data_IF_200259314771
#
_entry.id   IF_200259314771
#
_cell.length_a   1.000
_cell.length_b   1.000
_cell.length_c   1.000
_cell.angle_alpha   90.00
_cell.angle_beta   90.00
_cell.angle_gamma   90.00
#
_symmetry.space_group_name_H-M   'P 1'
#
loop_
_entity.id
_entity.type
_entity.pdbx_description
1 polymer ?
#
# COMPACT_ATOMS: atom_id res chain seq x y z
N UNK A 1 19.75 -13.19 7.97
CA UNK A 1 19.83 -15.01 8.22
C UNK A 1 19.59 -16.17 7.64
N UNK A 2 20.12 -16.85 7.49
CA UNK A 2 20.12 -18.35 6.43
C UNK A 2 18.99 -19.17 6.98
N UNK A 3 18.22 -19.60 6.03
CA UNK A 3 17.28 -20.60 6.89
C UNK A 3 17.38 -21.15 8.07
N UNK A 4 17.04 -21.66 9.03
CA UNK A 4 17.20 -21.54 10.32
C UNK A 4 16.32 -22.46 11.28
N UNK A 5 16.57 -23.01 12.18
CA UNK A 5 15.58 -23.84 13.59
C UNK A 5 16.09 -23.03 14.94
N UNK A 6 15.01 -22.67 15.68
CA UNK A 6 15.57 -21.87 16.92
C UNK A 6 15.35 -23.35 17.95
N UNK A 7 16.39 -23.78 18.72
CA UNK A 7 16.53 -24.44 19.52
C UNK A 7 15.19 -24.04 20.45
N UNK A 8 15.16 -25.50 21.70
CA UNK A 8 13.56 -25.01 22.51
C UNK A 8 14.86 -25.79 23.63
N UNK A 9 15.74 -26.02 23.51
CA UNK A 9 16.55 -27.18 24.85
C UNK A 9 15.86 -28.24 25.15
N UNK A 10 15.26 -29.05 23.76
CA UNK A 10 14.25 -30.35 24.51
C UNK A 10 14.29 -31.39 23.22
N UNK A 11 14.00 -30.30 21.80
CA UNK A 11 14.32 -31.30 21.23
C UNK A 11 15.70 -31.42 20.28
N UNK A 12 15.55 -32.54 19.33
CA UNK A 12 16.62 -32.38 18.37
C UNK A 12 16.37 -31.47 17.31
N UNK A 13 17.70 -31.29 16.60
CA UNK A 13 17.15 -30.12 15.42
C UNK A 13 16.32 -31.05 14.27
N UNK A 14 16.42 -32.51 13.72
CA UNK A 14 15.67 -33.31 13.31
C UNK A 14 14.45 -32.92 13.34
N UNK A 15 13.45 -32.86 14.79
CA UNK A 15 12.59 -32.73 15.36
C UNK A 15 12.25 -31.58 15.31
N UNK A 16 12.97 -30.62 15.35
CA UNK A 16 12.98 -29.27 15.34
C UNK A 16 12.53 -28.97 13.67
N UNK A 17 13.25 -29.30 12.42
CA UNK A 17 12.46 -29.12 11.32
C UNK A 17 11.40 -29.72 11.36
N UNK A 18 10.83 -31.02 11.44
CA UNK A 18 9.73 -31.71 11.28
C UNK A 18 9.00 -30.65 11.78
N UNK A 19 8.79 -30.26 13.03
CA UNK A 19 7.65 -29.51 13.29
C UNK A 19 7.53 -28.29 13.04
N UNK A 20 8.88 -27.77 12.31
CA UNK A 20 8.40 -26.34 11.74
C UNK A 20 7.72 -26.61 10.46
N UNK A 21 8.08 -27.51 9.58
CA UNK A 21 7.15 -27.90 8.48
C UNK A 21 5.86 -27.92 8.46
N UNK A 22 5.49 -28.91 9.76
CA UNK A 22 4.02 -29.44 10.22
C UNK A 22 3.39 -27.74 10.43
N UNK A 23 4.02 -27.01 10.99
CA UNK A 23 3.49 -25.47 11.36
C UNK A 23 3.31 -24.83 9.80
N UNK A 24 4.38 -25.01 8.64
CA UNK A 24 3.80 -24.66 7.60
C UNK A 24 3.08 -25.29 7.04
N UNK A 25 2.93 -26.27 6.69
CA UNK A 25 1.44 -27.03 6.10
C UNK A 25 0.15 -26.82 6.55
N UNK A 26 0.10 -26.43 7.94
CA UNK A 26 -1.46 -25.68 8.47
C UNK A 26 -1.62 -24.68 7.72
N UNK A 27 -0.94 -22.95 7.41
CA UNK A 27 -0.99 -22.26 6.75
C UNK A 27 -1.69 -22.45 5.63
N UNK A 28 -2.67 -21.30 5.33
CA UNK A 28 -3.09 -20.88 4.07
C UNK A 28 -2.03 -21.16 2.75
N UNK A 29 -1.85 -21.72 1.47
CA UNK A 29 -1.00 -21.80 0.89
C UNK A 29 -0.44 -20.47 0.41
N UNK A 30 -1.13 -19.18 0.36
CA UNK A 30 -0.32 -17.90 0.46
C UNK A 30 0.17 -17.19 1.45
N UNK A 31 0.53 -18.30 2.26
CA UNK A 31 1.21 -17.76 3.79
C UNK A 31 2.51 -18.72 4.03
N UNK A 32 2.24 -19.68 2.87
CA UNK A 32 3.66 -20.91 2.71
C UNK A 32 4.91 -20.41 2.20
N UNK A 33 6.01 -20.64 3.54
CA UNK A 33 7.23 -20.55 2.93
C UNK A 33 7.92 -21.86 2.23
N UNK A 34 9.34 -21.50 1.62
CA UNK A 34 9.73 -22.58 1.26
C UNK A 34 9.82 -23.49 2.62
N UNK A 35 10.09 -25.00 2.35
CA UNK A 35 9.83 -25.90 3.36
C UNK A 35 11.29 -25.75 3.92
N UNK A 36 11.51 -26.20 5.17
CA UNK A 36 12.61 -26.57 5.85
C UNK A 36 12.93 -27.46 5.75
N UNK A 37 14.42 -27.71 4.91
CA UNK A 37 15.20 -28.68 4.55
C UNK A 37 16.11 -29.82 5.52
N UNK A 38 15.24 -30.92 4.86
CA UNK A 38 16.15 -32.24 5.81
C UNK A 38 16.86 -32.81 4.36
N UNK A 39 18.06 -32.16 4.30
CA UNK A 39 18.90 -32.82 2.88
C UNK A 39 20.53 -32.78 3.48
N UNK A 40 21.18 -33.12 2.62
CA UNK A 40 22.72 -33.16 2.69
C UNK A 40 23.24 -31.91 2.86
N UNK A 41 22.71 -30.87 2.39
CA UNK A 41 23.05 -29.53 2.58
C UNK A 41 22.73 -28.95 3.80
N UNK A 42 22.03 -29.05 4.14
CA UNK A 42 21.29 -28.30 5.65
C UNK A 42 22.00 -29.55 6.55
N UNK A 43 22.53 -30.83 6.73
CA UNK A 43 23.58 -31.14 7.72
C UNK A 43 24.62 -31.27 7.58
N UNK A 44 25.46 -30.67 6.09
CA UNK A 44 26.75 -29.87 5.82
C UNK A 44 26.90 -28.61 7.15
N UNK A 45 25.24 -27.51 6.88
CA UNK A 45 25.46 -26.18 7.14
C UNK A 45 25.21 -26.27 8.65
N UNK A 46 24.72 -27.51 9.03
CA UNK A 46 24.45 -28.05 10.49
C UNK A 46 25.79 -28.18 10.96
N UNK A 47 26.56 -28.94 10.63
CA UNK A 47 28.08 -29.43 10.76
C UNK A 47 29.22 -28.37 10.66
N UNK A 48 28.94 -27.63 9.97
CA UNK A 48 30.12 -25.86 9.78
C UNK A 48 29.22 -25.32 11.15
N UNK A 49 28.06 -25.51 11.61
CA UNK A 49 28.21 -24.44 12.93
C UNK A 49 27.89 -25.05 14.36
N UNK A 50 28.51 -26.61 14.02
CA UNK A 50 28.91 -27.21 15.33
C UNK A 50 28.02 -28.28 15.71
N UNK A 51 26.85 -28.16 15.17
CA UNK A 51 25.87 -29.24 15.08
C UNK A 51 25.35 -30.45 14.65
N UNK A 52 25.12 -32.00 15.66
CA UNK A 52 24.50 -32.92 14.48
C UNK A 52 23.07 -32.93 14.92
N UNK A 53 22.47 -33.36 13.50
CA UNK A 53 21.23 -33.29 13.50
C UNK A 53 20.45 -34.13 14.78
N UNK A 54 20.96 -34.87 15.57
CA UNK A 54 20.30 -35.24 16.81
C UNK A 54 20.91 -34.74 17.94
N UNK A 55 21.38 -33.56 17.53
CA UNK A 55 21.91 -32.12 19.03
C UNK A 55 20.31 -31.75 19.14
N UNK A 56 20.25 -31.78 21.03
CA UNK A 56 19.47 -30.81 21.29
C UNK A 56 20.20 -29.59 21.62
N UNK A 57 19.56 -28.48 20.88
CA UNK A 57 19.92 -26.95 21.21
C UNK A 57 19.55 -26.30 21.85
N UNK A 58 20.56 -25.04 22.52
CA UNK A 58 19.94 -24.62 23.90
C UNK A 58 18.68 -23.56 23.22
N UNK A 59 17.48 -23.40 24.32
CA UNK A 59 16.59 -22.25 23.92
C UNK A 59 17.00 -21.14 23.57
N UNK A 60 16.36 -20.82 22.55
CA UNK A 60 17.14 -19.55 22.02
C UNK A 60 18.64 -19.61 20.76
N UNK A 61 18.41 -20.81 20.39
CA UNK A 61 19.97 -20.86 19.79
C UNK A 61 19.45 -21.25 18.30
N UNK A 62 20.56 -20.76 17.42
CA UNK A 62 19.73 -20.78 15.81
C UNK A 62 20.78 -21.63 15.41
N UNK A 63 19.64 -22.69 14.65
CA UNK A 63 20.82 -23.54 13.74
C UNK A 63 20.89 -23.27 12.32
N UNK A 64 21.83 -23.04 11.96
CA UNK A 64 21.57 -22.83 10.10
C UNK A 64 21.57 -24.16 9.78
N UNK A 65 20.39 -23.83 8.41
CA UNK A 65 20.13 -25.35 7.55
C UNK A 65 20.43 -24.59 6.09
N UNK A 66 20.96 -23.63 5.91
CA UNK A 66 21.87 -23.57 4.98
C UNK A 66 22.30 -22.48 4.94
N UNK A 67 23.73 -22.09 3.59
CA UNK A 67 24.78 -21.33 3.96
C UNK A 67 25.01 -19.91 3.46
N UNK A 68 23.43 -20.03 2.65
CA UNK A 68 23.14 -18.62 1.85
C UNK A 68 22.32 -17.79 2.86
N UNK A 69 22.75 -16.57 2.90
CA UNK A 69 21.40 -15.38 3.70
C UNK A 69 20.62 -15.03 2.82
N UNK A 70 20.13 -15.52 1.96
CA UNK A 70 18.79 -15.59 0.93
C UNK A 70 17.45 -15.65 1.71
N UNK A 71 16.53 -14.94 1.26
CA UNK A 71 15.04 -14.95 1.49
C UNK A 71 14.33 -15.61 0.37
N UNK A 72 14.98 -15.80 -0.69
CA UNK A 72 14.72 -16.53 -2.08
C UNK A 72 14.95 -18.46 -1.74
N UNK A 73 15.60 -18.42 -0.60
CA UNK A 73 16.24 -19.79 0.02
C UNK A 73 15.74 -19.97 1.37
N UNK A 74 14.53 -19.55 1.63
CA UNK A 74 13.97 -19.04 2.87
C UNK A 74 14.61 -18.94 4.00
N UNK A 75 15.57 -18.25 3.80
CA UNK A 75 16.32 -16.96 5.04
C UNK A 75 15.16 -16.03 5.68
N UNK A 76 15.84 -15.75 7.09
CA UNK A 76 14.75 -14.76 7.89
C UNK A 76 15.32 -13.17 7.59
N UNK A 77 13.88 -12.82 7.79
CA UNK A 77 14.47 -11.09 7.90
C UNK A 77 14.97 -11.04 9.57
N UNK A 78 15.09 -9.44 9.33
CA UNK A 78 16.13 -9.42 10.75
C UNK A 78 16.03 -7.66 10.88
N UNK A 79 15.08 -7.31 11.34
CA UNK A 79 15.10 -5.73 11.66
C UNK A 79 16.33 -4.94 11.74
N UNK A 80 17.21 -4.26 11.85
CA UNK A 80 18.75 -3.83 11.53
C UNK A 80 18.31 -2.21 11.89
N UNK A 81 17.28 -1.75 11.41
CA UNK A 81 17.22 -0.41 11.05
C UNK A 81 18.15 0.39 12.69
N UNK A 82 17.92 0.03 13.50
CA UNK A 82 18.31 0.71 14.92
C UNK A 82 20.13 0.53 14.61
N UNK A 83 20.65 -0.55 13.83
CA UNK A 83 22.02 -0.24 13.69
C UNK A 83 22.65 -0.06 12.89
N UNK A 84 22.22 0.48 11.43
CA UNK A 84 22.49 1.47 10.52
C UNK A 84 23.34 2.08 10.84
N UNK A 85 24.71 2.39 9.92
CA UNK A 85 25.63 3.34 10.00
C UNK A 85 25.28 4.86 9.08
N UNK A 86 25.02 5.42 9.45
CA UNK A 86 24.33 7.06 9.02
C UNK A 86 25.02 7.17 7.50
N UNK A 87 26.28 6.75 7.14
CA UNK A 87 26.87 7.18 6.16
C UNK A 87 26.40 5.37 5.37
N UNK A 88 25.81 4.74 5.64
CA UNK A 88 25.21 3.79 4.72
C UNK A 88 23.69 4.20 4.58
N UNK A 89 23.38 4.45 5.23
CA UNK A 89 21.81 5.45 4.96
C UNK A 89 21.50 6.53 3.84
N UNK A 90 23.25 7.49 4.56
CA UNK A 90 23.18 8.46 3.29
C UNK A 90 23.38 7.69 2.14
N UNK A 91 24.46 6.97 1.91
CA UNK A 91 24.40 6.20 0.24
C UNK A 91 23.29 5.87 -0.23
N UNK A 92 22.39 5.06 0.43
CA UNK A 92 21.14 4.60 -0.17
C UNK A 92 20.05 5.77 -0.48
N UNK A 93 20.31 6.94 0.35
CA UNK A 93 19.34 8.10 0.19
C UNK A 93 20.09 8.17 -0.98
N UNK A 94 21.30 8.88 -1.50
CA UNK A 94 21.44 9.05 -2.48
C UNK A 94 21.49 8.28 -3.77
N UNK A 95 21.62 7.50 -3.85
CA UNK A 95 21.28 6.29 -4.81
C UNK A 95 19.75 6.40 -5.54
N UNK A 96 18.80 6.49 -4.21
CA UNK A 96 17.18 6.77 -4.30
C UNK A 96 17.22 7.78 -5.03
N UNK A 97 17.63 9.13 -4.49
CA UNK A 97 17.82 10.90 -5.61
C UNK A 97 18.22 10.33 -7.20
N UNK A 98 19.13 9.44 -7.14
CA UNK A 98 19.92 9.88 -8.44
C UNK A 98 18.83 9.21 -9.53
N UNK A 99 18.06 8.03 -9.02
CA UNK A 99 16.92 7.65 -9.75
C UNK A 99 15.82 8.18 -9.89
N UNK A 100 15.51 9.47 -9.06
CA UNK A 100 14.57 10.13 -8.85
C UNK A 100 13.30 9.81 -8.50
N UNK A 101 13.48 8.75 -7.25
CA UNK A 101 12.29 7.68 -6.84
C UNK A 101 12.00 8.32 -5.60
N UNK A 102 10.87 8.54 -5.16
CA UNK A 102 10.11 8.94 -3.72
C UNK A 102 10.35 7.54 -2.65
N UNK A 103 10.32 6.39 -3.45
CA UNK A 103 10.27 5.42 -2.61
C UNK A 103 11.46 3.91 -3.43
N UNK A 104 12.51 3.54 -2.65
CA UNK A 104 12.81 2.68 -3.43
C UNK A 104 13.36 1.74 -2.31
N UNK A 105 13.76 0.09 -2.76
CA UNK A 105 14.54 -1.11 -1.88
C UNK A 105 15.86 -0.73 -2.67
N UNK A 106 16.81 -0.48 -1.40
CA UNK A 106 18.41 0.13 -1.86
C UNK A 106 19.02 -1.66 -1.21
N UNK A 107 19.71 -2.47 -1.79
CA UNK A 107 20.35 -3.64 -1.37
C UNK A 107 22.15 -3.38 -1.36
N UNK A 108 22.17 -3.35 -0.11
CA UNK A 108 23.63 -3.14 0.35
C UNK A 108 23.76 -4.76 0.37
N UNK A 109 24.92 -5.06 0.05
CA UNK A 109 25.88 -6.08 0.69
C UNK A 109 26.65 -5.88 1.12
N UNK A 110 26.97 -5.91 2.63
CA UNK A 110 27.99 -5.55 3.33
C UNK A 110 28.24 -6.99 4.57
N UNK A 111 29.24 -6.99 5.36
CA UNK A 111 29.97 -7.74 6.18
C UNK A 111 29.29 -7.22 7.69
N UNK A 112 28.82 -5.60 7.92
CA UNK A 112 28.68 -5.16 8.80
C UNK A 112 27.65 -3.94 8.56
N UNK A 113 26.26 -3.88 8.72
CA UNK A 113 25.44 -2.75 8.13
C UNK A 113 26.09 -1.08 9.00
N UNK A 114 26.71 -1.56 10.31
CA UNK A 114 26.84 -0.85 11.65
C UNK A 114 28.23 -0.10 11.23
N UNK A 115 29.14 -0.89 10.25
CA UNK A 115 29.78 -0.01 9.94
C UNK A 115 30.13 0.71 8.34
N UNK A 116 30.50 1.87 8.41
CA UNK A 116 30.51 2.60 7.51
C UNK A 116 30.93 1.84 5.88
N UNK A 117 30.23 1.90 4.82
CA UNK A 117 30.70 1.61 3.49
C UNK A 117 32.09 1.11 3.01
N UNK A 118 32.40 2.66 3.34
CA UNK A 118 33.84 2.71 2.93
C UNK A 118 34.96 2.43 3.43
N UNK A 119 34.55 1.77 4.55
CA UNK A 119 35.16 1.01 5.66
C UNK A 119 35.28 -0.43 5.67
N UNK A 120 34.41 -1.02 5.12
CA UNK A 120 34.38 -2.51 5.27
C UNK A 120 34.01 -3.38 4.04
N UNK A 121 34.00 -2.46 2.74
CA UNK A 121 33.59 -2.97 1.41
C UNK A 121 32.46 -3.21 0.93
N UNK A 122 31.49 -2.30 1.64
CA UNK A 122 30.18 -2.68 1.27
C UNK A 122 29.81 -1.96 0.00
N UNK A 123 28.48 -2.48 -0.64
CA UNK A 123 28.54 -2.18 -1.99
C UNK A 123 27.02 -2.13 -2.34
N UNK A 124 26.23 -1.28 -2.84
CA UNK A 124 24.84 -1.36 -3.54
C UNK A 124 25.30 -2.19 -4.54
N UNK A 125 24.35 -2.85 -4.74
CA UNK A 125 23.68 -3.76 -5.45
C UNK A 125 22.90 -4.19 -6.10
N UNK A 126 21.51 -3.37 -5.45
CA UNK A 126 20.77 -2.92 -6.95
C UNK A 126 19.36 -1.81 -5.99
N UNK A 127 19.21 -1.17 -7.00
CA UNK A 127 17.85 -0.46 -6.75
C UNK A 127 16.84 -0.33 -7.03
N UNK A 128 15.75 -0.90 -6.23
CA UNK A 128 14.33 -1.43 -6.50
C UNK A 128 13.38 -0.34 -7.02
N UNK A 129 12.95 0.19 -7.95
CA UNK A 129 11.89 1.17 -8.05
C UNK A 129 10.23 0.70 -7.29
N UNK A 130 10.27 -0.30 -7.35
CA UNK A 130 8.84 -0.73 -6.90
C UNK A 130 9.29 -2.22 -5.91
N UNK A 131 10.00 -1.47 -4.68
CA UNK A 131 9.86 -2.44 -3.46
C UNK A 131 8.90 -3.10 -3.00
N UNK A 132 8.45 -4.54 -2.40
CA UNK A 132 7.84 -5.49 -1.93
C UNK A 132 7.42 -4.57 -0.67
N UNK A 133 6.77 -3.69 -0.40
CA UNK A 133 5.95 -3.43 0.74
C UNK A 133 4.82 -4.28 1.21
N UNK A 134 5.37 -4.90 2.45
CA UNK A 134 4.77 -5.40 3.13
C UNK A 134 4.70 -7.13 2.81
N UNK A 135 5.22 -7.31 1.73
CA UNK A 135 6.07 -8.80 1.76
C UNK A 135 6.03 -9.77 2.81
N UNK A 136 7.01 -9.18 3.75
CA UNK A 136 7.65 -10.00 4.69
C UNK A 136 6.85 -9.64 5.89
N UNK A 137 6.35 -10.00 7.19
CA UNK A 137 5.92 -10.12 8.55
C UNK A 137 6.54 -8.54 8.96
N UNK A 138 8.11 -8.14 8.81
CA UNK A 138 8.68 -6.92 9.57
C UNK A 138 8.01 -5.68 8.84
N UNK A 139 8.70 -5.99 7.12
CA UNK A 139 7.94 -4.61 6.40
C UNK A 139 6.33 -4.46 6.41
N UNK A 140 5.19 -5.37 6.67
CA UNK A 140 4.49 -5.39 7.27
C UNK A 140 3.49 -4.25 8.53
N UNK A 141 4.54 -4.52 9.58
CA UNK A 141 4.47 -3.89 10.68
C UNK A 141 4.89 -2.15 10.57
N UNK A 142 5.78 -1.79 9.15
CA UNK A 142 6.13 -0.80 9.16
C UNK A 142 5.06 0.36 8.33
N UNK A 143 4.65 -0.60 7.69
CA UNK A 143 2.99 -0.15 6.61
C UNK A 143 2.45 1.00 7.40
N UNK A 144 2.01 1.24 8.45
CA UNK A 144 1.14 1.64 8.59
C UNK A 144 1.79 3.46 9.29
N UNK A 145 3.03 3.56 9.65
CA UNK A 145 4.27 4.41 9.80
C UNK A 145 4.34 5.02 8.32
N UNK A 146 4.41 3.89 7.55
CA UNK A 146 5.30 4.59 6.33
C UNK A 146 3.24 5.40 5.56
N UNK A 147 2.56 4.85 5.53
CA UNK A 147 1.61 5.25 5.05
C UNK A 147 1.43 6.79 5.33
N UNK A 148 1.17 6.20 6.95
CA UNK A 148 0.99 8.02 7.35
C UNK A 148 1.96 9.15 6.95
N UNK A 149 2.99 8.63 6.76
CA UNK A 149 3.84 10.28 6.25
C UNK A 149 3.66 10.21 5.05
N UNK A 150 3.79 9.15 4.01
CA UNK A 150 2.83 9.37 2.78
C UNK A 150 1.98 10.22 2.42
N UNK A 151 0.47 9.91 2.81
CA UNK A 151 -0.64 10.22 2.85
C UNK A 151 -0.46 11.73 3.65
N UNK A 152 0.49 12.04 4.58
CA UNK A 152 -0.11 13.67 5.39
C UNK A 152 -1.42 13.33 6.09
N UNK A 153 -2.17 12.43 6.43
CA UNK A 153 -3.15 12.08 6.93
C UNK A 153 -4.06 10.68 6.68
N UNK A 154 -5.40 11.22 6.50
CA UNK A 154 -6.02 9.52 5.78
C UNK A 154 -5.54 9.47 4.94
N UNK A 155 -5.60 10.06 4.09
CA UNK A 155 -5.19 10.15 2.26
C UNK A 155 -6.67 10.46 1.95
N UNK A 156 -7.26 11.37 2.33
CA UNK A 156 -8.83 11.88 1.64
C UNK A 156 -8.51 13.08 1.33
N UNK A 157 -9.28 13.05 0.18
CA UNK A 157 -9.42 14.77 -0.39
C UNK A 157 -11.38 15.52 0.17
N UNK A 158 -11.61 16.14 0.02
CA UNK A 158 -12.46 16.63 0.24
C UNK A 158 -13.56 16.36 -0.59
N UNK A 159 -14.92 15.68 -0.99
CA UNK A 159 -15.79 15.67 -2.18
C UNK A 159 -16.92 16.17 -1.33
N UNK A 160 -16.84 17.27 -2.19
CA UNK A 160 -18.43 18.08 -2.34
C UNK A 160 -19.50 17.19 -3.58
N UNK A 161 -20.85 17.01 -2.67
CA UNK A 161 -21.96 16.28 -3.89
C UNK A 161 -22.88 17.27 -4.15
N UNK A 162 -23.53 17.55 -5.71
CA UNK A 162 -24.27 18.43 -5.88
C UNK A 162 -25.30 17.62 -6.35
N UNK A 163 -26.54 17.33 -6.05
CA UNK A 163 -28.23 16.94 -6.51
C UNK A 163 -28.62 17.61 -7.59
N UNK A 164 -28.82 16.89 -8.66
CA UNK A 164 -30.14 17.68 -9.29
C UNK A 164 -29.58 17.71 -11.32
N UNK A 165 -30.81 18.89 -11.71
CA UNK A 165 -30.45 18.85 -13.25
C UNK A 165 -29.54 19.72 -13.27
N UNK A 166 -29.27 20.28 -14.79
CA UNK A 166 -28.27 21.54 -15.24
C UNK A 166 -28.51 22.93 -13.87
N UNK A 167 -29.38 22.96 -13.35
CA UNK A 167 -29.00 23.70 -12.00
C UNK A 167 -27.88 23.39 -11.06
N UNK A 168 -28.09 21.83 -10.50
CA UNK A 168 -26.56 21.44 -9.69
C UNK A 168 -25.66 21.82 -10.15
N UNK A 169 -25.41 21.34 -12.08
CA UNK A 169 -23.87 21.55 -12.59
C UNK A 169 -23.82 23.05 -12.25
N UNK A 170 -24.85 23.99 -12.64
CA UNK A 170 -24.23 25.53 -12.53
C UNK A 170 -23.89 26.08 -10.73
N UNK A 171 -24.04 25.16 -10.03
CA UNK A 171 -24.10 25.27 -8.65
C UNK A 171 -22.84 25.11 -8.11
N UNK A 172 -22.24 23.75 -9.00
CA UNK A 172 -21.12 23.32 -8.66
C UNK A 172 -20.41 24.13 -9.40
N UNK A 173 -20.42 24.48 -10.78
CA UNK A 173 -19.35 25.19 -11.36
C UNK A 173 -19.09 26.85 -10.81
N UNK A 174 -19.83 27.24 -10.24
CA UNK A 174 -19.57 28.74 -9.30
C UNK A 174 -19.36 28.18 -7.59
N UNK A 175 -19.23 26.54 -7.03
CA UNK A 175 -18.09 26.01 -6.05
C UNK A 175 -16.61 25.73 -6.46
N UNK A 176 -16.92 24.94 -7.54
CA UNK A 176 -15.60 25.24 -8.14
C UNK A 176 -14.83 26.26 -8.61
N UNK A 177 -15.55 27.29 -8.86
CA UNK A 177 -14.31 28.71 -8.79
C UNK A 177 -14.08 29.60 -7.65
N UNK A 178 -15.17 29.19 -6.71
CA UNK A 178 -14.70 29.68 -5.80
C UNK A 178 -13.58 29.42 -4.68
N UNK A 179 -13.74 27.91 -5.12
CA UNK A 179 -12.39 26.94 -4.34
C UNK A 179 -11.09 27.11 -4.87
N UNK A 180 -11.23 27.44 -6.24
CA UNK A 180 -9.79 27.72 -7.06
C UNK A 180 -9.46 28.88 -6.75
N UNK A 181 -10.29 29.87 -6.81
CA UNK A 181 -9.69 31.25 -6.52
C UNK A 181 -9.43 31.35 -4.73
N UNK A 182 -9.70 31.05 -3.85
CA UNK A 182 -9.34 30.49 -3.07
C UNK A 182 -7.91 29.62 -2.94
N UNK A 183 -7.27 29.28 -3.98
CA UNK A 183 -5.74 28.60 -4.26
C UNK A 183 -5.82 26.74 -3.92
N UNK A 184 -7.29 26.42 -4.08
CA UNK A 184 -7.57 25.11 -3.76
C UNK A 184 -7.65 24.19 -5.37
N UNK A 185 -6.80 23.64 -5.57
CA UNK A 185 -7.27 22.53 -6.81
C UNK A 185 -8.06 21.78 -6.76
N UNK A 186 -9.38 22.53 -7.01
CA UNK A 186 -10.54 21.70 -7.00
C UNK A 186 -11.22 21.31 -8.73
N UNK A 187 -11.45 19.91 -8.92
CA UNK A 187 -11.79 19.49 -9.97
C UNK A 187 -13.29 19.06 -9.80
N UNK A 188 -14.22 19.80 -11.07
CA UNK A 188 -15.16 19.52 -10.83
C UNK A 188 -15.62 17.97 -11.83
N UNK A 189 -16.41 16.99 -11.43
CA UNK A 189 -17.05 16.14 -12.71
C UNK A 189 -18.55 15.33 -12.30
N UNK A 190 -19.39 15.70 -13.69
CA UNK A 190 -20.38 14.81 -13.85
C UNK A 190 -20.42 13.46 -14.43
N UNK A 191 -21.74 12.74 -15.19
CA UNK A 191 -21.46 11.90 -16.00
C UNK A 191 -21.43 12.31 -17.22
N UNK A 192 -20.91 13.35 -17.58
CA UNK A 192 -20.85 13.65 -19.04
C UNK A 192 -19.28 14.38 -19.19
N UNK A 193 -19.03 15.10 -18.02
CA UNK A 193 -17.83 16.43 -18.45
C UNK A 193 -17.18 16.29 -17.04
N UNK A 194 -16.12 16.59 -17.20
CA UNK A 194 -15.08 16.89 -15.99
C UNK A 194 -14.13 17.97 -16.48
N UNK A 195 -13.61 19.14 -15.76
CA UNK A 195 -13.32 20.31 -15.26
C UNK A 195 -11.85 20.48 -14.42
N UNK A 196 -11.16 20.85 -15.11
CA UNK A 196 -10.07 21.28 -13.67
C UNK A 196 -9.91 22.64 -13.45
N UNK A 197 -9.18 22.95 -12.37
CA UNK A 197 -9.84 23.74 -11.57
C UNK A 197 -9.36 25.54 -12.21
N UNK A 198 -8.84 25.53 -13.35
CA UNK A 198 -8.92 26.35 -14.76
C UNK A 198 -10.00 26.33 -15.56
N UNK A 199 -11.26 25.84 -15.02
CA UNK A 199 -12.54 26.23 -16.23
C UNK A 199 -12.27 24.69 -17.28
N UNK A 200 -11.13 24.35 -17.81
CA UNK A 200 -10.65 23.63 -18.63
C UNK A 200 -11.75 22.49 -18.91
N UNK A 201 -12.29 21.67 -19.32
CA UNK A 201 -12.70 20.54 -19.89
C UNK A 201 -11.74 19.56 -20.19
N UNK A 202 -11.71 18.75 -19.49
CA UNK A 202 -11.03 17.27 -19.58
C UNK A 202 -11.09 16.10 -20.20
N UNK A 203 -10.21 16.20 -21.78
CA UNK A 203 -10.61 14.63 -22.24
C UNK A 203 -10.90 13.43 -21.32
N UNK A 204 -11.55 12.48 -21.11
CA UNK A 204 -11.80 11.11 -21.19
C UNK A 204 -12.05 9.96 -21.45
N UNK A 205 -11.55 9.32 -21.75
CA UNK A 205 -12.03 8.04 -22.55
C UNK A 205 -13.27 7.62 -21.97
N UNK A 206 -13.79 7.78 -21.37
CA UNK A 206 -14.98 7.45 -20.52
C UNK A 206 -16.19 8.02 -19.97
N UNK A 207 -17.31 7.75 -19.96
CA UNK A 207 -18.72 8.34 -19.61
C UNK A 207 -18.80 7.64 -18.15
N UNK A 208 -19.88 8.39 -17.62
CA UNK A 208 -20.47 7.88 -15.99
C UNK A 208 -19.67 8.64 -14.88
N UNK A 209 -20.29 8.76 -13.90
CA UNK A 209 -20.04 9.53 -12.86
C UNK A 209 -18.41 8.65 -11.87
N UNK A 210 -19.17 7.59 -11.71
CA UNK A 210 -18.26 6.50 -10.51
C UNK A 210 -16.93 6.39 -12.17
N UNK A 211 -17.03 6.36 -13.35
CA UNK A 211 -15.65 6.04 -13.31
C UNK A 211 -14.97 7.58 -13.63
N UNK A 212 -15.24 8.59 -13.90
CA UNK A 212 -14.85 9.99 -13.92
C UNK A 212 -14.39 10.27 -12.30
N UNK A 213 -15.22 9.94 -11.56
CA UNK A 213 -14.77 10.31 -10.13
C UNK A 213 -13.41 9.51 -9.56
N UNK A 214 -13.79 8.59 -10.09
CA UNK A 214 -12.58 7.40 -9.42
C UNK A 214 -10.82 8.00 -10.57
N UNK A 215 -11.30 8.26 -11.74
CA UNK A 215 -10.27 8.82 -12.33
C UNK A 215 -9.65 10.06 -11.34
N UNK A 216 -10.09 10.97 -10.68
CA UNK A 216 -10.15 12.36 -10.60
C UNK A 216 -9.47 12.01 -8.74
N UNK A 217 -10.29 10.86 -8.36
CA UNK A 217 -9.90 10.32 -7.04
C UNK A 217 -8.18 9.89 -7.41
N UNK A 218 -7.71 9.37 -8.31
CA UNK A 218 -6.27 8.93 -8.27
C UNK A 218 -5.11 10.00 -8.73
N UNK A 219 -5.91 10.91 -9.01
CA UNK A 219 -4.75 11.94 -9.58
C UNK A 219 -4.41 12.65 -8.62
N UNK A 220 -3.07 12.92 -8.32
CA UNK A 220 -2.63 13.41 -6.98
C UNK A 220 -2.44 15.09 -7.05
N UNK A 221 -2.92 15.49 -7.74
CA UNK A 221 -3.03 17.02 -8.71
C UNK A 221 -4.56 17.38 -8.20
N UNK A 222 -5.00 16.92 -7.56
CA UNK A 222 -6.39 16.97 -7.40
C UNK A 222 -6.76 17.42 -5.56
N UNK A 223 -7.25 17.95 -5.20
CA UNK A 223 -7.00 18.13 -3.81
C UNK A 223 -8.56 18.51 -3.23
N UNK A 224 -9.33 19.10 -4.10
CA UNK A 224 -10.95 18.82 -4.02
C UNK A 224 -11.62 18.13 -5.23
N UNK A 225 -12.67 17.48 -4.94
CA UNK A 225 -13.54 17.00 -6.28
C UNK A 225 -15.06 17.69 -5.78
N UNK A 226 -15.95 18.41 -6.41
CA UNK A 226 -16.86 18.84 -6.88
C UNK A 226 -17.83 18.02 -7.99
N UNK A 227 -18.59 17.06 -6.89
CA UNK A 227 -19.53 16.08 -7.72
C UNK A 227 -20.96 16.54 -8.06
N UNK A 228 -21.05 16.22 -9.75
CA UNK A 228 -22.53 16.44 -10.07
C UNK A 228 -23.30 15.33 -10.28
N UNK A 229 -24.35 15.23 -9.18
CA UNK A 229 -24.99 13.56 -9.55
C UNK A 229 -26.68 14.08 -9.99
N UNK A 230 -26.36 13.83 -11.74
CA UNK A 230 -27.34 13.98 -12.30
C UNK A 230 -28.24 12.94 -12.81
N UNK A 231 -27.82 11.75 -12.57
CA UNK A 231 -28.64 10.69 -12.85
C UNK A 231 -28.35 9.44 -11.50
N UNK A 232 -29.59 8.59 -11.73
CA UNK A 232 -29.06 7.75 -10.90
C UNK A 232 -28.12 6.48 -10.74
N UNK A 233 -27.11 6.69 -11.56
CA UNK A 233 -25.92 5.83 -11.69
C UNK A 233 -25.43 4.78 -10.54
N UNK A 234 -24.95 5.91 -9.44
CA UNK A 234 -24.78 5.90 -8.01
C UNK A 234 -25.10 4.63 -7.71
N UNK A 235 -26.40 4.70 -7.39
CA UNK A 235 -27.30 3.45 -6.91
C UNK A 235 -27.35 2.47 -7.92
N UNK A 236 -26.86 2.13 -8.94
CA UNK A 236 -26.49 0.75 -9.45
C UNK A 236 -25.76 -0.06 -9.44
N UNK A 237 -24.34 0.95 -9.70
CA UNK A 237 -22.91 0.46 -9.75
C UNK A 237 -22.74 0.76 -8.55
N UNK A 238 -22.78 1.67 -7.96
CA UNK A 238 -21.69 2.18 -6.68
C UNK A 238 -21.19 3.37 -7.06
N UNK A 239 -20.62 3.67 -5.99
CA UNK A 239 -19.31 4.85 -6.49
C UNK A 239 -17.97 4.57 -5.63
N UNK A 240 -16.83 5.17 -6.21
CA UNK A 240 -15.44 5.57 -4.99
C UNK A 240 -16.00 6.28 -3.99
N UNK A 241 -16.76 7.18 -3.89
CA UNK A 241 -17.08 8.14 -2.99
C UNK A 241 -17.71 7.35 -1.57
N UNK A 242 -17.16 6.99 -0.56
CA UNK A 242 -17.09 6.80 0.84
C UNK A 242 -17.40 7.74 1.76
N UNK A 243 -16.81 9.36 1.52
CA UNK A 243 -17.35 10.03 2.81
C UNK A 243 -17.41 11.20 1.54
N UNK A 244 -18.00 11.92 2.18
CA UNK A 244 -19.06 13.47 1.72
C UNK A 244 -18.72 14.44 2.64
N UNK A 245 -17.57 15.56 2.06
CA UNK A 245 -17.68 16.65 2.88
C UNK A 245 -18.59 17.72 3.08
N UNK A 246 -19.36 17.63 1.88
CA UNK A 246 -20.75 18.28 1.75
C UNK A 246 -21.61 17.96 0.79
N UNK A 247 -22.60 17.94 1.21
CA UNK A 247 -23.71 17.39 0.30
C UNK A 247 -24.73 18.56 -0.23
N UNK A 248 -25.29 19.28 -1.09
CA UNK A 248 -26.23 20.28 -1.60
C UNK A 248 -26.96 19.25 -2.45
N UNK A 249 -28.12 19.50 -2.34
CA UNK A 249 -29.69 19.10 -3.23
C UNK A 249 -30.43 20.02 -3.50
N UNK A 250 -29.75 20.59 -4.68
CA UNK A 250 -30.86 21.68 -5.91
C UNK A 250 -31.92 21.57 -6.10
N UNK A 251 -32.09 20.08 -6.40
CA UNK A 251 -33.61 19.77 -6.92
C UNK A 251 -33.75 18.47 -7.14
N UNK A 252 -34.80 17.61 -7.08
CA UNK A 252 -35.27 16.07 -7.52
C UNK A 252 -34.94 15.54 -8.70
N UNK A 253 -34.87 16.24 -9.57
CA UNK A 253 -34.31 16.41 -11.61
C UNK A 253 -33.20 15.78 -11.73
N UNK A 254 -33.40 14.22 -11.55
CA UNK A 254 -32.21 13.48 -12.14
C UNK A 254 -32.64 12.45 -12.92
N UNK A 255 -31.41 11.81 -13.89
CA UNK A 255 -31.80 11.13 -14.97
C UNK A 255 -31.87 9.90 -14.44
N UNK A 256 -33.14 9.17 -14.77
CA UNK A 256 -32.99 7.59 -13.89
C UNK A 256 -33.44 6.59 -14.96
N UNK A 257 -33.31 5.26 -15.39
CA UNK A 257 -33.64 4.44 -16.70
C UNK A 257 -35.28 4.44 -16.26
N UNK A 258 -36.34 3.95 -16.97
CA UNK A 258 -37.75 3.85 -16.76
C UNK A 258 -38.26 5.03 -16.26
N UNK A 259 -37.89 5.79 -16.20
CA UNK A 259 -38.35 7.16 -15.27
C UNK A 259 -38.83 6.74 -13.97
N UNK A 260 -37.82 5.86 -13.30
CA UNK A 260 -37.92 5.93 -11.69
C UNK A 260 -37.99 7.05 -11.02
N UNK A 261 -39.34 7.77 -10.85
CA UNK A 261 -39.37 9.06 -9.74
C UNK A 261 -38.73 8.91 -8.35
N UNK A 262 -38.73 7.53 -7.93
CA UNK A 262 -38.08 7.29 -6.46
C UNK A 262 -36.57 7.16 -6.60
N UNK A 263 -35.98 7.27 -7.55
CA UNK A 263 -34.30 7.39 -8.28
C UNK A 263 -33.78 8.75 -7.30
N UNK A 264 -34.18 9.62 -7.43
CA UNK A 264 -33.68 10.59 -6.14
C UNK A 264 -33.63 10.55 -5.28
N UNK A 265 -34.86 10.36 -4.38
CA UNK A 265 -34.95 10.12 -2.74
C UNK A 265 -34.11 9.17 -2.28
N UNK A 266 -33.94 7.95 -3.22
CA UNK A 266 -32.97 7.26 -2.93
C UNK A 266 -31.34 7.26 -3.13
N UNK A 267 -31.28 8.04 -3.81
CA UNK A 267 -29.84 8.40 -4.04
C UNK A 267 -29.41 9.39 -3.25
N UNK A 268 -30.59 10.57 -2.77
CA UNK A 268 -29.96 11.27 -1.56
C UNK A 268 -29.50 10.92 -0.22
N UNK A 269 -30.95 9.38 -0.05
CA UNK A 269 -30.28 8.56 1.38
C UNK A 269 -29.27 8.53 1.54
N UNK A 270 -28.93 7.59 0.04
CA UNK A 270 -27.77 6.79 0.23
C UNK A 270 -26.32 8.22 0.62
N UNK A 271 -26.32 8.99 -0.45
CA UNK A 271 -25.40 9.79 -0.25
C UNK A 271 -25.36 10.85 1.20
N UNK A 272 -26.48 11.01 2.02
CA UNK A 272 -26.78 11.31 3.32
C UNK A 272 -26.15 10.71 4.18
N UNK A 273 -26.20 9.22 3.76
CA UNK A 273 -25.04 8.38 4.92
C UNK A 273 -23.96 8.04 4.87
N UNK A 274 -23.37 9.04 3.76
CA UNK A 274 -21.88 9.38 4.01
C UNK A 274 -21.34 10.14 3.97
N UNK A 275 -22.18 11.39 4.36
CA UNK A 275 -21.94 12.68 5.42
C UNK A 275 -20.49 12.28 6.11
N UNK A 276 -19.82 13.21 6.14
CA UNK A 276 -18.54 13.12 7.50
C UNK A 276 -19.33 13.95 8.47
N UNK A 277 -19.25 13.35 9.60
CA UNK A 277 -19.79 13.36 11.20
C UNK A 277 -19.05 14.93 11.34
#
# INVERSE_FOLDING_TARGET
MPKSVEGDGRHTVRQLIEAANRREADLPPWLRTEPYPDDAAADAAMAAAGFAPDAIPAAGQWIPLRAIESTADGGHDEEVGHRIHPDNLDIALRATRLFGLEVAGIDIITPDIGVPWHANGAVINEVNYSPLLGGAEISRSHLPEFLDRLLGGDGRIPVEVYVGDEAALRAAEERQRELAAGGCAAYLTSHRLSRAPDGREMAMPFTGLARRSQALLLDRRVETIVVVAQTSELLHIGGPIDRIARLEIINDRISAPDGDVQAAPRLVRLLRSRLAE
#
